data_IF_850135650098
#
_entry.id   IF_850135650098
#
_cell.length_a   1.000
_cell.length_b   1.000
_cell.length_c   1.000
_cell.angle_alpha   90.00
_cell.angle_beta   90.00
_cell.angle_gamma   90.00
#
_symmetry.space_group_name_H-M   'P 1'
#
loop_
_entity.id
_entity.type
_entity.pdbx_description
1 polymer ?
#
# COMPACT_ATOMS: atom_id res chain seq x y z
N UNK A 1 24.76 2.18 21.14
CA UNK A 1 24.32 2.19 19.89
C UNK A 1 24.20 0.57 19.29
N UNK A 2 25.37 -0.01 19.97
CA UNK A 2 25.48 -1.52 19.50
C UNK A 2 24.77 -2.46 20.47
N UNK A 3 24.14 -2.56 21.44
CA UNK A 3 23.42 -3.37 21.97
C UNK A 3 22.37 -4.02 22.06
N UNK A 4 21.47 -2.81 21.43
CA UNK A 4 20.26 -3.42 20.34
C UNK A 4 20.24 -4.16 19.32
N UNK A 5 21.23 -5.03 19.04
CA UNK A 5 20.78 -6.10 17.85
C UNK A 5 21.21 -7.31 18.31
N UNK A 6 21.73 -7.36 19.74
CA UNK A 6 21.89 -8.68 20.02
C UNK A 6 20.64 -9.58 19.89
N UNK A 7 19.54 -9.52 19.85
CA UNK A 7 18.59 -9.66 20.61
C UNK A 7 17.70 -9.74 19.00
N UNK A 8 17.99 -9.06 18.18
CA UNK A 8 17.15 -9.20 16.15
C UNK A 8 16.55 -10.70 16.13
N UNK A 9 15.17 -11.55 16.42
CA UNK A 9 15.38 -12.54 15.77
C UNK A 9 15.19 -12.59 14.35
N UNK A 10 15.79 -11.49 13.60
CA UNK A 10 15.59 -11.16 12.23
C UNK A 10 15.10 -12.40 11.35
N UNK A 11 15.92 -13.68 11.53
CA UNK A 11 15.04 -14.63 10.64
C UNK A 11 14.04 -14.99 11.13
N UNK A 12 13.51 -15.43 11.87
CA UNK A 12 12.01 -15.60 12.17
C UNK A 12 10.89 -14.75 11.91
N UNK A 13 11.47 -13.30 12.39
CA UNK A 13 10.67 -12.27 11.97
C UNK A 13 10.48 -12.25 10.25
N UNK A 14 11.34 -12.52 9.47
CA UNK A 14 11.16 -12.59 7.60
C UNK A 14 10.41 -13.69 7.50
N UNK A 15 10.45 -14.85 8.28
CA UNK A 15 9.51 -15.92 8.21
C UNK A 15 8.35 -15.32 8.42
N UNK A 16 8.23 -15.30 9.40
CA UNK A 16 6.46 -14.74 10.06
C UNK A 16 6.03 -13.49 9.51
N UNK A 17 6.77 -12.22 8.62
CA UNK A 17 6.33 -11.47 7.61
C UNK A 17 5.56 -12.07 6.20
N UNK A 18 6.82 -13.04 6.01
CA UNK A 18 6.53 -13.89 4.72
C UNK A 18 5.15 -14.89 4.96
N UNK A 19 4.64 -15.21 5.83
CA UNK A 19 3.70 -16.21 6.13
C UNK A 19 2.78 -15.49 5.91
N UNK A 20 2.98 -14.18 7.34
CA UNK A 20 1.85 -12.94 7.04
C UNK A 20 1.66 -12.80 5.75
N UNK A 21 2.51 -11.94 4.91
CA UNK A 21 1.70 -11.22 3.91
C UNK A 21 1.10 -12.43 2.65
N UNK A 22 1.41 -13.54 2.35
CA UNK A 22 1.11 -14.81 2.05
C UNK A 22 -0.27 -15.23 2.15
N UNK A 23 -0.98 -14.72 3.09
CA UNK A 23 -2.09 -14.49 3.57
C UNK A 23 -2.59 -13.28 3.79
N UNK A 24 -2.57 -12.66 3.72
CA UNK A 24 -2.97 -11.27 3.62
C UNK A 24 -3.91 -10.88 2.62
N UNK A 25 -5.59 -10.53 3.19
CA UNK A 25 -6.64 -10.37 3.06
C UNK A 25 -6.76 -8.69 3.09
N UNK A 26 -6.21 -8.01 3.77
CA UNK A 26 -6.44 -6.19 4.03
C UNK A 26 -6.85 -5.69 2.55
N UNK A 27 -8.19 -5.23 2.46
CA UNK A 27 -7.58 -3.77 0.91
C UNK A 27 -6.64 -3.04 0.88
N UNK A 28 -5.92 -3.38 0.51
CA UNK A 28 -4.42 -2.12 0.49
C UNK A 28 -3.73 -1.54 -1.07
N UNK A 29 -4.08 -0.06 -0.85
CA UNK A 29 -3.63 0.63 -1.75
C UNK A 29 -1.60 1.07 -1.97
N UNK A 30 -1.26 0.62 -3.08
CA UNK A 30 0.21 0.82 -3.15
C UNK A 30 0.71 1.74 -4.05
N UNK A 31 1.00 3.50 -3.45
CA UNK A 31 1.44 4.16 -4.24
C UNK A 31 2.89 4.11 -4.78
N UNK A 32 3.03 4.15 -5.94
CA UNK A 32 4.77 4.04 -5.92
C UNK A 32 4.91 5.34 -7.10
N UNK A 33 6.27 5.64 -6.95
CA UNK A 33 6.37 6.85 -8.06
C UNK A 33 7.51 6.30 -8.99
N UNK A 34 7.42 5.88 -10.00
CA UNK A 34 7.97 4.94 -11.46
C UNK A 34 9.47 5.68 -11.20
N UNK A 35 9.67 7.21 -11.32
CA UNK A 35 10.88 7.48 -11.44
C UNK A 35 11.89 7.24 -10.26
N UNK A 36 11.88 6.30 -9.46
CA UNK A 36 12.31 6.15 -7.85
C UNK A 36 13.58 5.54 -8.55
N UNK A 37 15.06 6.45 -8.15
CA UNK A 37 15.96 6.10 -8.82
C UNK A 37 16.54 4.72 -7.61
N UNK A 38 16.50 4.30 -6.51
CA UNK A 38 16.17 4.04 -5.31
C UNK A 38 15.74 2.36 -5.46
N UNK A 39 14.62 2.64 -5.11
CA UNK A 39 13.80 1.15 -5.58
C UNK A 39 12.96 1.04 -6.48
N UNK A 40 13.04 -0.15 -7.16
CA UNK A 40 12.72 -0.83 -8.24
C UNK A 40 10.59 -1.43 -7.92
N UNK A 41 10.02 -0.88 -8.96
CA UNK A 41 8.62 -1.08 -8.69
C UNK A 41 8.39 -2.77 -9.06
N UNK A 42 9.34 -3.16 -9.56
CA UNK A 42 9.25 -4.88 -9.98
C UNK A 42 8.28 -5.93 -8.45
N UNK A 43 9.01 -5.09 -7.80
CA UNK A 43 8.07 -6.02 -6.06
C UNK A 43 6.83 -5.92 -6.20
N UNK A 44 6.72 -4.64 -5.90
CA UNK A 44 5.16 -4.00 -5.68
C UNK A 44 4.50 -4.59 -7.11
N UNK A 45 4.97 -4.60 -8.10
CA UNK A 45 4.19 -5.11 -9.40
C UNK A 45 3.52 -6.41 -9.29
N UNK A 46 4.90 -7.01 -9.18
CA UNK A 46 4.55 -8.56 -8.50
C UNK A 46 3.37 -8.69 -7.72
N UNK A 47 3.37 -8.06 -6.53
CA UNK A 47 2.85 -8.71 -5.88
C UNK A 47 1.23 -8.55 -6.14
N UNK A 48 1.01 -7.22 -6.89
CA UNK A 48 -0.42 -6.34 -7.03
C UNK A 48 -0.84 -7.77 -7.82
N UNK A 49 -0.01 -8.14 -8.98
CA UNK A 49 -0.29 -8.78 -9.92
C UNK A 49 -1.15 -10.52 -9.42
N UNK A 50 -0.53 -10.35 -7.73
CA UNK A 50 -0.96 -12.04 -7.77
C UNK A 50 -2.24 -12.11 -6.33
N UNK A 51 -2.73 -10.37 -6.20
CA UNK A 51 -3.22 -10.12 -5.24
C UNK A 51 -4.79 -9.71 -5.39
N UNK A 52 -5.52 -9.89 -5.67
CA UNK A 52 -6.86 -8.89 -5.94
C UNK A 52 -7.38 -7.89 -5.25
N UNK A 53 -6.70 -7.81 -3.39
CA UNK A 53 -7.24 -6.81 -2.48
C UNK A 53 -6.13 -5.73 -2.27
N UNK A 54 -5.08 -5.95 -3.36
CA UNK A 54 -4.06 -4.97 -3.55
C UNK A 54 -3.95 -3.87 -4.77
N UNK A 55 -4.69 -2.91 -4.45
CA UNK A 55 -4.60 -1.62 -6.04
C UNK A 55 -3.34 -1.12 -5.87
N UNK A 56 -2.66 -1.07 -6.94
CA UNK A 56 -1.73 -0.17 -7.74
C UNK A 56 -1.95 1.24 -8.29
N UNK A 57 -1.31 2.45 -7.79
CA UNK A 57 -1.70 3.72 -8.67
C UNK A 57 -0.01 3.91 -8.78
N UNK A 58 0.53 3.81 -9.80
CA UNK A 58 1.66 4.79 -10.83
C UNK A 58 1.45 5.85 -10.98
N UNK A 59 2.89 6.71 -9.92
CA UNK A 59 2.95 8.46 -10.43
C UNK A 59 4.41 7.97 -11.00
N UNK A 60 3.82 8.48 -12.96
CA UNK A 60 4.57 8.18 -13.81
C UNK A 60 6.10 9.08 -13.25
N UNK A 61 5.75 10.25 -12.96
CA UNK A 61 6.64 11.74 -12.59
C UNK A 61 7.34 11.50 -11.08
N UNK A 62 7.07 10.85 -10.09
CA UNK A 62 7.34 10.89 -9.00
C UNK A 62 8.31 9.97 -8.51
N UNK A 63 8.94 10.08 -7.41
CA UNK A 63 10.67 9.33 -7.16
C UNK A 63 10.00 8.89 -6.02
N UNK A 64 10.96 8.69 -4.92
CA UNK A 64 10.75 7.75 -3.75
C UNK A 64 10.10 8.60 -2.72
N UNK A 65 9.83 9.99 -2.39
CA UNK A 65 8.66 10.45 -1.95
C UNK A 65 7.74 11.26 -2.58
N UNK A 66 7.00 10.42 -2.98
CA UNK A 66 5.82 10.94 -3.44
C UNK A 66 4.59 11.95 -2.90
N UNK A 67 4.41 11.79 -1.62
CA UNK A 67 3.69 12.14 -0.71
C UNK A 67 4.66 13.51 -0.28
N UNK A 68 5.56 13.85 -0.43
CA UNK A 68 6.22 15.00 -0.14
C UNK A 68 6.34 16.15 -1.10
N UNK A 69 6.52 15.63 -2.37
CA UNK A 69 6.89 15.97 -4.03
C UNK A 69 4.95 16.19 -4.68
N UNK A 70 4.39 14.96 -4.23
CA UNK A 70 2.94 15.35 -5.32
C UNK A 70 1.87 15.05 -3.99
N UNK A 71 2.07 15.94 -3.05
CA UNK A 71 0.92 15.71 -1.90
C UNK A 71 -0.64 15.26 -2.41
N UNK A 72 -1.26 16.54 -3.13
CA UNK A 72 -2.08 16.53 -4.06
C UNK A 72 -2.81 15.28 -4.19
N UNK A 73 -1.74 14.46 -5.39
CA UNK A 73 -2.07 13.20 -6.05
C UNK A 73 -2.00 12.23 -5.29
N UNK A 74 -1.02 11.94 -4.17
CA UNK A 74 -1.50 11.10 -3.03
C UNK A 74 -2.16 11.05 -2.48
N UNK A 75 -2.80 12.58 -1.89
CA UNK A 75 -3.75 12.41 -1.07
C UNK A 75 -4.90 11.95 -1.86
N UNK A 76 -5.41 12.69 -3.26
CA UNK A 76 -6.59 12.03 -3.81
C UNK A 76 -6.86 10.71 -3.93
N UNK A 77 -5.88 10.10 -4.36
CA UNK A 77 -5.59 8.79 -4.41
C UNK A 77 -6.01 8.02 -3.00
N UNK A 78 -5.67 8.30 -2.05
CA UNK A 78 -6.13 8.20 -0.17
C UNK A 78 -7.86 8.28 -0.25
N UNK A 79 -8.07 9.18 -0.29
CA UNK A 79 -9.46 9.69 -0.40
C UNK A 79 -10.22 9.21 -1.01
N UNK A 80 -9.62 8.57 -2.48
CA UNK A 80 -10.70 7.23 -3.25
C UNK A 80 -10.58 6.09 -3.25
N UNK A 81 -9.85 5.31 -3.02
CA UNK A 81 -9.18 4.07 -1.92
C UNK A 81 -10.22 3.90 -0.27
N UNK A 82 -10.33 5.06 0.05
CA UNK A 82 -11.36 4.82 1.57
C UNK A 82 -12.93 4.89 1.07
N UNK A 83 -13.01 6.28 -0.21
CA UNK A 83 -14.06 6.40 -0.53
C UNK A 83 -14.74 4.80 -0.91
N UNK A 84 -13.96 4.39 -1.98
CA UNK A 84 -14.48 2.91 -2.96
C UNK A 84 -14.61 1.51 -1.37
N UNK A 85 -13.53 1.82 -0.93
CA UNK A 85 -13.64 0.47 0.22
C UNK A 85 -15.17 1.16 1.21
N UNK A 86 -15.56 2.13 1.82
CA UNK A 86 -16.80 2.67 2.42
C UNK A 86 -18.12 2.07 1.91
N UNK A 87 -17.71 2.07 0.11
CA UNK A 87 -19.19 2.35 -0.48
C UNK A 87 -19.27 0.77 -0.69
N UNK A 88 -18.45 -0.22 -0.54
CA UNK A 88 -18.38 -1.64 -1.21
C UNK A 88 -19.13 -2.34 0.60
N UNK A 89 -19.01 -1.95 1.46
CA UNK A 89 -19.91 -2.26 3.30
C UNK A 89 -20.99 -1.76 2.90
N UNK A 90 -21.16 -0.76 1.99
CA UNK A 90 -22.89 -0.20 2.06
C UNK A 90 -23.69 -1.05 0.78
N UNK A 91 -23.32 -2.05 -0.20
CA UNK A 91 -24.14 -3.23 -1.08
C UNK A 91 -25.24 -4.31 -0.31
N UNK A 92 -24.71 -3.78 1.31
CA UNK A 92 -25.40 -5.15 2.58
C UNK A 92 -26.48 -4.52 2.78
N UNK A 93 -27.33 -2.75 2.37
CA UNK A 93 -28.44 -2.16 2.48
C UNK A 93 -28.39 -0.94 3.06
N UNK A 94 -26.80 0.25 3.60
CA UNK A 94 -27.11 1.16 3.30
C UNK A 94 -27.02 2.63 2.72
N UNK A 95 -27.43 3.43 2.90
CA UNK A 95 -26.79 4.59 1.82
C UNK A 95 -25.61 4.97 2.31
N UNK A 96 -24.99 5.91 0.87
CA UNK A 96 -23.60 6.36 1.24
C UNK A 96 -24.09 8.42 1.14
N UNK A 97 -23.80 8.86 2.53
CA UNK A 97 -23.50 10.39 2.94
C UNK A 97 -23.06 10.86 1.98
N UNK A 98 -24.55 12.04 1.60
CA UNK A 98 -23.96 12.91 0.53
C UNK A 98 -22.72 14.00 0.21
N UNK A 99 -21.79 13.79 1.26
CA UNK A 99 -20.82 14.39 1.60
C UNK A 99 -19.31 13.94 1.28
N UNK A 100 -19.18 13.50 -0.16
CA UNK A 100 -17.68 13.16 -0.35
C UNK A 100 -18.03 13.38 -2.14
#
# INVERSE_FOLDING_TARGET
>A
MLTTTKNLKLSQTMKDIEKGFSAWDVPTLMLWGMADPWLSADIPEKLTANASNIEMVKLDEAKHYPQEHWPKEVSEEIITFFASSSCIKLLSGGQCPPYF
#
